data_IF_313188068291
#
_entry.id   IF_313188068291
#
_cell.length_a   1.000
_cell.length_b   1.000
_cell.length_c   1.000
_cell.angle_alpha   90.00
_cell.angle_beta   90.00
_cell.angle_gamma   90.00
#
_symmetry.space_group_name_H-M   'P 1'
#
loop_
_entity.id
_entity.type
_entity.pdbx_description
1 polymer ?
#
# COMPACT_ATOMS: atom_id res chain seq x y z
N UNK A 1 29.18 -12.19 14.21
CA UNK A 1 28.14 -12.34 15.22
C UNK A 1 26.71 -12.39 14.46
N UNK A 2 26.51 -13.22 12.90
CA UNK A 2 25.50 -13.69 12.70
C UNK A 2 24.88 -14.86 13.17
N UNK A 3 26.07 -16.21 13.19
CA UNK A 3 26.05 -17.20 13.93
C UNK A 3 25.56 -17.46 15.64
N UNK A 4 25.50 -16.62 16.27
CA UNK A 4 25.07 -16.50 17.49
C UNK A 4 23.06 -16.23 17.43
N UNK A 5 23.04 -15.52 16.40
CA UNK A 5 21.48 -15.27 16.23
C UNK A 5 20.72 -16.24 15.86
N UNK A 6 21.14 -17.36 15.26
CA UNK A 6 20.42 -18.08 14.66
C UNK A 6 20.63 -19.89 15.37
N UNK A 7 21.51 -19.08 16.43
CA UNK A 7 21.77 -20.84 16.92
C UNK A 7 20.85 -20.07 18.22
N UNK A 8 20.52 -18.73 18.78
CA UNK A 8 19.47 -18.68 19.24
C UNK A 8 18.07 -18.84 18.96
N UNK A 9 17.65 -18.76 17.38
CA UNK A 9 16.64 -19.22 17.21
C UNK A 9 16.11 -21.01 17.30
N UNK A 10 17.46 -21.83 16.62
CA UNK A 10 17.44 -23.00 16.98
C UNK A 10 17.05 -23.52 18.53
N UNK A 11 17.83 -22.77 19.31
CA UNK A 11 17.51 -23.04 20.93
C UNK A 11 16.05 -23.00 21.20
N UNK A 12 15.75 -22.04 20.70
CA UNK A 12 13.46 -21.64 21.17
C UNK A 12 13.37 -22.59 20.52
N UNK A 13 13.29 -23.42 19.36
CA UNK A 13 12.51 -24.06 18.65
C UNK A 13 12.67 -25.34 19.22
N UNK A 14 13.89 -25.68 19.45
CA UNK A 14 14.15 -27.15 20.67
C UNK A 14 13.60 -27.10 21.78
N UNK A 15 13.44 -25.91 22.41
CA UNK A 15 12.91 -25.85 23.61
C UNK A 15 11.71 -25.98 23.44
N UNK A 16 10.65 -25.32 22.23
CA UNK A 16 9.51 -25.41 22.66
C UNK A 16 8.99 -27.05 22.23
N UNK A 17 9.77 -27.39 21.31
CA UNK A 17 9.74 -29.28 21.14
C UNK A 17 9.82 -30.41 21.94
N UNK A 18 10.54 -29.80 22.94
CA UNK A 18 11.02 -30.21 24.21
C UNK A 18 10.12 -29.95 25.42
N UNK A 19 9.48 -28.96 25.33
CA UNK A 19 7.89 -28.80 26.05
C UNK A 19 6.42 -29.55 25.30
N UNK A 20 6.98 -29.24 24.63
CA UNK A 20 5.93 -30.22 23.82
C UNK A 20 5.85 -32.25 23.92
N UNK A 21 6.99 -32.50 24.16
CA UNK A 21 7.13 -33.45 23.87
C UNK A 21 7.36 -34.48 25.41
N UNK A 22 6.25 -34.06 26.55
CA UNK A 22 6.54 -34.84 27.85
C UNK A 22 5.14 -35.74 27.87
N UNK A 23 5.00 -37.23 28.05
CA UNK A 23 4.37 -37.94 27.73
C UNK A 23 3.73 -38.15 29.01
N UNK A 24 2.36 -38.24 29.35
CA UNK A 24 1.41 -38.44 30.39
C UNK A 24 -0.17 -38.08 30.19
N UNK A 25 -0.99 -39.26 29.48
CA UNK A 25 -2.46 -39.47 29.84
C UNK A 25 -3.15 -38.73 30.27
N UNK A 26 -3.60 -38.00 29.21
CA UNK A 26 -4.71 -37.51 29.43
C UNK A 26 -4.99 -36.61 27.91
N UNK A 27 -6.08 -37.08 26.59
CA UNK A 27 -6.34 -36.93 25.50
C UNK A 27 -6.00 -35.49 25.07
N UNK A 28 -5.18 -35.34 24.42
CA UNK A 28 -4.18 -34.18 23.60
C UNK A 28 -5.13 -34.01 22.42
N UNK A 29 -6.78 -33.96 23.13
CA UNK A 29 -7.69 -33.37 22.47
C UNK A 29 -7.81 -31.61 22.00
N UNK A 30 -7.41 -31.29 23.44
CA UNK A 30 -7.48 -29.56 23.36
C UNK A 30 -6.77 -28.86 22.58
N UNK A 31 -5.54 -29.90 22.17
CA UNK A 31 -4.13 -29.54 21.34
C UNK A 31 -4.74 -29.77 19.90
N UNK A 32 -4.64 -30.64 19.76
CA UNK A 32 -5.14 -30.71 18.38
C UNK A 32 -6.91 -30.15 17.90
N UNK A 33 -8.04 -29.68 18.90
CA UNK A 33 -8.77 -29.35 18.87
C UNK A 33 -8.56 -27.36 18.61
N UNK A 34 -7.40 -27.01 19.13
CA UNK A 34 -6.95 -25.86 18.64
C UNK A 34 -6.14 -25.56 17.71
N UNK A 35 -5.37 -26.61 17.35
CA UNK A 35 -4.45 -26.49 15.89
C UNK A 35 -5.50 -26.71 14.87
N UNK A 36 -6.52 -27.50 15.26
CA UNK A 36 -7.51 -27.71 13.84
C UNK A 36 -8.30 -26.26 13.35
N UNK A 37 -9.02 -25.40 14.68
CA UNK A 37 -9.57 -24.62 14.88
C UNK A 37 -8.65 -23.32 14.33
N UNK A 38 -6.98 -23.42 14.40
CA UNK A 38 -6.00 -22.36 13.69
C UNK A 38 -6.00 -23.07 12.78
N UNK A 39 -5.83 -24.05 12.53
CA UNK A 39 -5.95 -24.30 10.44
C UNK A 39 -7.14 -23.99 10.24
N UNK A 40 -8.31 -24.19 10.77
CA UNK A 40 -9.72 -23.64 9.88
C UNK A 40 -10.06 -22.32 9.82
N UNK A 41 -9.70 -21.50 10.70
CA UNK A 41 -9.49 -19.78 10.78
C UNK A 41 -8.47 -19.13 9.49
N UNK A 42 -7.22 -20.48 9.56
CA UNK A 42 -6.86 -19.99 7.92
C UNK A 42 -7.15 -20.55 7.15
N UNK A 43 -7.69 -21.30 6.80
CA UNK A 43 -8.03 -22.04 5.60
C UNK A 43 -9.04 -20.61 4.77
N UNK A 44 -9.66 -19.34 5.33
CA UNK A 44 -11.09 -19.14 5.32
C UNK A 44 -10.57 -17.40 4.19
N UNK A 45 -8.76 -16.75 4.96
CA UNK A 45 -8.46 -16.07 4.44
C UNK A 45 -7.68 -16.69 3.47
N UNK A 46 -7.24 -15.78 2.14
CA UNK A 46 -6.69 -15.56 1.91
C UNK A 46 -5.86 -14.55 2.04
N UNK A 47 -5.14 -14.75 3.35
CA UNK A 47 -4.45 -13.20 4.23
C UNK A 47 -4.17 -12.03 3.22
N UNK A 48 -3.77 -11.22 3.40
CA UNK A 48 -2.32 -10.76 2.83
C UNK A 48 -1.64 -10.65 3.23
N UNK A 49 -0.44 -11.34 2.48
CA UNK A 49 0.99 -12.14 2.80
C UNK A 49 1.00 -13.68 2.58
N UNK A 50 -0.05 -14.53 2.50
CA UNK A 50 0.24 -15.72 2.54
C UNK A 50 1.01 -16.03 1.35
N UNK A 51 2.05 -16.57 1.27
CA UNK A 51 3.06 -16.80 -0.05
C UNK A 51 2.46 -17.84 -0.86
N UNK A 52 1.94 -17.53 -2.47
CA UNK A 52 1.30 -18.12 -3.45
C UNK A 52 1.97 -19.46 -3.49
N UNK A 53 1.58 -20.87 -2.81
CA UNK A 53 2.48 -22.14 -3.11
C UNK A 53 2.39 -22.10 -4.80
N UNK A 54 3.64 -22.65 -5.62
CA UNK A 54 3.79 -23.23 -6.45
C UNK A 54 4.66 -21.78 -7.32
N UNK A 55 4.11 -22.00 -8.94
CA UNK A 55 5.15 -21.16 -9.78
C UNK A 55 4.69 -19.64 -9.78
N UNK A 56 3.23 -19.65 -9.20
CA UNK A 56 2.67 -18.22 -9.00
C UNK A 56 3.55 -17.37 -7.76
N UNK A 57 4.45 -17.90 -7.01
CA UNK A 57 5.07 -17.26 -6.01
C UNK A 57 6.31 -16.15 -6.56
N UNK A 58 5.78 -14.99 -6.64
CA UNK A 58 7.15 -14.08 -7.29
C UNK A 58 8.71 -14.40 -7.01
N UNK A 59 9.42 -14.20 -7.71
CA UNK A 59 10.76 -14.35 -7.90
C UNK A 59 11.08 -12.88 -6.83
N UNK A 60 12.17 -13.45 -6.06
CA UNK A 60 12.76 -11.92 -5.30
C UNK A 60 13.04 -10.73 -6.10
N UNK A 61 13.82 -11.02 -7.05
CA UNK A 61 13.70 -10.06 -7.96
C UNK A 61 12.60 -9.45 -8.44
N UNK A 62 11.69 -10.12 -9.03
CA UNK A 62 10.09 -9.90 -9.55
C UNK A 62 9.53 -9.11 -7.74
N UNK A 63 9.59 -9.41 -6.51
CA UNK A 63 9.42 -9.24 -5.77
C UNK A 63 10.08 -7.48 -4.91
N UNK A 64 11.02 -7.58 -5.34
CA UNK A 64 11.57 -5.80 -5.07
C UNK A 64 11.71 -5.00 -6.02
N UNK A 65 11.28 -5.34 -7.85
CA UNK A 65 10.88 -4.81 -8.63
C UNK A 65 9.39 -3.92 -8.30
N UNK A 66 8.33 -4.80 -7.66
CA UNK A 66 7.27 -4.63 -7.33
C UNK A 66 7.47 -3.66 -6.29
N UNK A 67 7.76 -3.63 -5.06
CA UNK A 67 8.51 -2.90 -4.11
C UNK A 67 8.71 -1.22 -4.65
N UNK A 68 10.10 -1.32 -5.46
CA UNK A 68 10.07 -0.19 -5.93
C UNK A 68 9.18 1.10 -6.69
N UNK A 69 8.00 -0.11 -7.58
CA UNK A 69 7.16 0.41 -8.42
C UNK A 69 6.29 1.05 -7.29
N UNK A 70 6.00 0.18 -5.89
CA UNK A 70 5.14 0.69 -5.28
C UNK A 70 5.45 1.90 -4.80
N UNK A 71 6.54 1.84 -4.09
CA UNK A 71 7.14 3.05 -3.63
C UNK A 71 7.44 4.99 -4.41
N UNK A 72 6.91 4.24 -5.78
CA UNK A 72 7.19 5.07 -6.72
C UNK A 72 5.68 5.86 -6.96
N UNK A 73 4.75 4.91 -6.61
CA UNK A 73 2.78 5.10 -7.04
C UNK A 73 2.77 6.23 -5.50
N UNK A 74 3.47 5.55 -4.43
CA UNK A 74 3.19 6.15 -3.49
C UNK A 74 3.56 7.71 -3.40
N UNK A 75 5.37 7.74 -3.49
CA UNK A 75 5.27 9.25 -3.70
C UNK A 75 4.75 10.05 -5.03
N UNK A 76 4.77 9.16 -5.68
CA UNK A 76 3.83 10.75 -6.41
C UNK A 76 2.15 10.63 -6.69
N UNK A 77 1.94 9.76 -5.44
CA UNK A 77 0.20 10.24 -5.20
C UNK A 77 0.54 11.34 -4.14
N UNK A 78 1.90 11.24 -3.36
CA UNK A 78 1.86 12.26 -2.28
C UNK A 78 1.71 13.52 -2.63
N UNK A 79 3.06 13.65 -3.78
CA UNK A 79 3.19 14.56 -4.14
C UNK A 79 2.21 15.19 -5.11
N UNK A 80 0.83 14.64 -5.72
CA UNK A 80 -0.07 14.96 -6.93
C UNK A 80 -0.83 15.96 -5.27
N UNK A 81 -1.15 15.16 -4.52
CA UNK A 81 -1.84 15.62 -3.43
C UNK A 81 -1.57 16.77 -3.27
N UNK A 82 -0.24 17.16 -2.88
CA UNK A 82 0.56 18.48 -2.77
C UNK A 82 0.27 19.20 -3.85
N UNK A 83 0.42 19.30 -5.05
CA UNK A 83 0.30 19.53 -5.87
C UNK A 83 -1.47 20.18 -6.48
N UNK A 84 -2.40 19.07 -5.90
CA UNK A 84 -4.11 19.65 -6.04
C UNK A 84 -3.97 20.57 -4.58
N UNK A 85 -3.63 20.71 -3.36
CA UNK A 85 -3.82 20.68 -2.53
C UNK A 85 -4.82 19.82 -1.36
N UNK A 86 -4.74 18.53 -2.05
CA UNK A 86 -5.29 17.24 -1.56
C UNK A 86 -4.63 16.90 -0.01
N UNK A 87 -5.55 16.30 0.31
CA UNK A 87 -4.80 15.49 2.11
C UNK A 87 -4.34 14.26 1.31
N UNK A 88 -2.74 13.67 1.40
CA UNK A 88 -1.94 12.72 0.72
C UNK A 88 -2.77 11.21 1.12
N UNK A 89 -3.19 11.22 2.60
CA UNK A 89 -3.44 10.09 3.17
C UNK A 89 -5.38 9.98 2.49
N UNK A 90 -6.13 10.33 2.33
CA UNK A 90 -7.29 10.54 2.35
C UNK A 90 -8.00 10.69 0.86
N UNK A 91 -7.18 12.25 0.40
CA UNK A 91 -7.88 12.60 -0.57
C UNK A 91 -9.23 13.05 -0.25
N UNK A 92 -9.96 12.98 1.03
CA UNK A 92 -11.11 13.66 0.84
C UNK A 92 -12.23 12.61 0.80
N UNK A 93 -12.34 11.26 0.88
CA UNK A 93 -13.07 9.95 0.75
C UNK A 93 -13.00 9.18 2.10
N UNK A 94 -12.15 9.42 3.40
CA UNK A 94 -12.28 8.98 4.15
C UNK A 94 -12.91 9.89 5.23
N UNK A 95 -14.78 9.90 5.80
CA UNK A 95 -14.96 10.98 6.88
C UNK A 95 -13.88 11.04 8.24
N UNK A 96 -13.49 10.27 8.33
CA UNK A 96 -12.77 10.22 10.10
C UNK A 96 -11.42 9.92 9.98
N UNK A 97 -10.87 10.73 8.81
CA UNK A 97 -9.53 10.51 8.03
C UNK A 97 -8.33 11.20 9.45
N UNK A 98 -7.48 10.78 10.25
CA UNK A 98 -6.93 11.01 11.60
C UNK A 98 -6.23 12.29 11.02
N UNK A 99 -6.05 12.82 9.59
CA UNK A 99 -4.95 14.16 9.25
C UNK A 99 -5.71 15.33 9.05
N UNK A 100 -7.15 14.95 8.01
CA UNK A 100 -7.60 15.99 7.75
C UNK A 100 -9.28 16.03 8.31
N UNK A 101 -9.47 15.17 8.87
CA UNK A 101 -11.39 15.01 9.51
C UNK A 101 -12.42 14.86 8.13
N UNK A 102 -11.66 14.08 7.20
CA UNK A 102 -12.32 13.36 5.97
C UNK A 102 -12.85 15.02 4.88
N UNK A 103 -12.34 16.18 5.47
CA UNK A 103 -12.38 17.54 4.19
C UNK A 103 -11.77 17.74 3.34
N UNK A 104 -10.54 16.61 3.63
CA UNK A 104 -9.16 16.86 2.52
C UNK A 104 -9.25 16.39 0.68
N UNK A 105 -10.25 16.99 0.36
CA UNK A 105 -9.89 16.61 -1.28
C UNK A 105 -9.99 17.92 -1.71
N UNK A 106 -9.03 17.64 -3.28
CA UNK A 106 -8.77 18.78 -4.14
C UNK A 106 -9.00 20.03 -4.43
N UNK A 107 -8.07 21.34 -3.62
CA UNK A 107 -7.86 22.47 -3.82
C UNK A 107 -9.15 22.80 -2.03
N UNK A 108 -8.61 21.51 -0.94
CA UNK A 108 -8.97 22.01 0.28
C UNK A 108 -8.09 22.63 1.04
N UNK A 109 -7.05 22.57 0.80
CA UNK A 109 -5.38 23.32 0.88
C UNK A 109 -4.89 24.24 0.22
N UNK A 110 -3.96 24.98 0.67
CA UNK A 110 -3.53 25.38 -0.50
C UNK A 110 -1.90 24.52 -1.36
N UNK A 111 -2.29 24.39 -2.57
CA UNK A 111 -1.48 24.18 -3.51
C UNK A 111 0.11 24.12 -3.46
N UNK A 112 1.12 23.19 -3.14
CA UNK A 112 2.41 23.67 -3.13
C UNK A 112 2.62 24.28 -4.69
N UNK A 113 3.70 25.02 -4.41
CA UNK A 113 4.02 26.06 -5.71
C UNK A 113 4.42 24.77 -6.69
N UNK A 114 5.93 24.01 -5.96
CA UNK A 114 6.70 23.31 -6.94
C UNK A 114 6.03 21.84 -7.32
N UNK A 115 5.03 21.70 -6.90
CA UNK A 115 4.33 20.26 -6.95
C UNK A 115 3.34 20.97 -7.90
N UNK A 116 3.17 21.81 -8.05
CA UNK A 116 2.00 22.54 -8.80
C UNK A 116 2.63 22.53 -10.41
N UNK A 117 3.78 23.45 -10.17
CA UNK A 117 4.28 23.71 -11.14
C UNK A 117 5.17 22.42 -12.07
N UNK A 118 5.14 21.73 -11.24
CA UNK A 118 5.38 20.09 -11.68
C UNK A 118 4.28 19.34 -12.77
N UNK A 119 3.31 19.42 -12.16
CA UNK A 119 2.53 18.52 -12.44
C UNK A 119 1.29 19.10 -12.99
N UNK A 120 0.73 20.05 -12.49
CA UNK A 120 -0.71 20.85 -13.11
C UNK A 120 -0.42 21.93 -13.80
N UNK A 121 0.56 22.18 -13.67
CA UNK A 121 0.83 23.58 -14.51
C UNK A 121 1.12 23.24 -16.19
N UNK A 122 1.85 22.00 -16.59
CA UNK A 122 1.76 21.71 -17.78
C UNK A 122 1.05 21.32 -18.27
N UNK A 123 -0.25 20.66 -18.00
CA UNK A 123 -1.38 19.96 -18.23
C UNK A 123 -2.37 21.38 -18.38
N UNK A 124 -2.56 22.42 -17.97
CA UNK A 124 -3.64 23.66 -17.65
C UNK A 124 -3.19 24.49 -19.24
N UNK A 125 -1.52 24.79 -19.11
CA UNK A 125 -0.76 25.06 -20.22
C UNK A 125 -1.50 24.55 -21.69
N UNK A 126 -0.99 23.03 -21.63
CA UNK A 126 -1.59 21.97 -22.77
C UNK A 126 -3.03 22.07 -23.17
N UNK A 127 -3.71 22.12 -22.37
CA UNK A 127 -4.99 22.23 -22.30
C UNK A 127 -5.73 23.99 -22.74
N UNK A 128 -5.41 25.04 -22.18
CA UNK A 128 -6.01 26.05 -22.46
C UNK A 128 -5.36 26.99 -23.52
N UNK A 129 -4.23 26.22 -24.08
CA UNK A 129 -3.52 26.65 -24.94
C UNK A 129 -4.05 26.07 -26.67
N UNK A 130 -4.63 24.66 -26.33
CA UNK A 130 -5.50 24.54 -26.97
C UNK A 130 -6.89 24.61 -27.43
N UNK A 131 -7.41 25.65 -26.43
CA UNK A 131 -8.92 26.34 -26.37
C UNK A 131 -8.58 27.55 -26.79
N UNK A 132 -7.62 28.41 -26.58
CA UNK A 132 -7.75 29.67 -26.96
C UNK A 132 -7.32 29.38 -28.82
N UNK A 133 -6.36 28.69 -29.48
CA UNK A 133 -6.57 28.47 -30.38
C UNK A 133 -7.87 28.15 -31.23
N UNK A 134 -8.17 26.87 -31.08
CA UNK A 134 -9.73 26.51 -31.24
C UNK A 134 -10.90 28.43 -31.31
N UNK A 135 -10.56 28.52 -30.01
CA UNK A 135 -11.65 30.08 -30.11
C UNK A 135 -11.59 31.05 -30.91
N UNK A 136 -10.21 31.47 -31.43
CA UNK A 136 -9.75 32.17 -32.24
C UNK A 136 -10.21 32.05 -33.68
N UNK A 137 -10.54 30.75 -33.62
CA UNK A 137 -10.65 30.21 -35.24
C UNK A 137 -12.04 30.71 -35.35
N UNK A 138 -13.07 31.10 -34.10
CA UNK A 138 -14.83 30.78 -34.80
C UNK A 138 -15.22 32.28 -34.64
N UNK A 139 -14.37 33.53 -34.95
CA UNK A 139 -14.63 35.06 -34.84
C UNK A 139 -15.23 35.23 -36.35
N UNK A 140 -16.08 34.99 -36.76
CA UNK A 140 -16.35 35.47 -38.31
C UNK A 140 -15.93 36.51 -38.53
N UNK A 141 -14.91 37.11 -39.45
CA UNK A 141 -14.61 37.91 -39.88
C UNK A 141 -16.03 39.55 -39.85
N UNK A 142 -16.27 40.01 -38.94
CA UNK A 142 -16.92 41.36 -39.69
C UNK A 142 -16.82 42.12 -40.63
N UNK A 143 -17.66 42.06 -42.21
CA UNK A 143 -17.74 42.67 -42.86
C UNK A 143 -18.78 43.74 -42.85
#
# INVERSE_FOLDING_TARGET
MCAQRLNNFNNVFAALQILGAQTGGAGNEPFCRALKMVQEASAGRSDPGTPLPGPDRPTWSAYHRLERENQLLIDHAEMMACALGACPNCWGSIADCEDCGGIGKPGTFLPDPRCFDQFVLPVIARVMGRHISERNNRIPARQ
#
